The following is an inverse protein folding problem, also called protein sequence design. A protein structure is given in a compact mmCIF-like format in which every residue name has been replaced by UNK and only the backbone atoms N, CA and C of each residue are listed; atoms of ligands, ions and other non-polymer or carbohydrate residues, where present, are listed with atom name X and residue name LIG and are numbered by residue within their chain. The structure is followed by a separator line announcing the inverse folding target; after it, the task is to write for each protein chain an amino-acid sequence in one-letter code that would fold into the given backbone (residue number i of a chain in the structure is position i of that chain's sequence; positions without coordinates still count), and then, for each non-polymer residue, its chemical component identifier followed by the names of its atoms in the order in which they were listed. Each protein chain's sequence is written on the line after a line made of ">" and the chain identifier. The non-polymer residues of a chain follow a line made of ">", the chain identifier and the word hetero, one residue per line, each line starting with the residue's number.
data_IF_768948558613
#
_entry.id   IF_768948558613
#
_cell.length_a   1.000
_cell.length_b   1.000
_cell.length_c   1.000
_cell.angle_alpha   90.00
_cell.angle_beta   90.00
_cell.angle_gamma   90.00
#
_symmetry.space_group_name_H-M   'P 1'
#
loop_
_entity.id
_entity.type
_entity.pdbx_description
1 polymer ?
#
# COMPACT_ATOMS: atom_id res chain seq x y z
N UNK A 1 31.88 29.88 -10.34
CA UNK A 1 31.40 28.21 -10.42
C UNK A 1 31.55 27.00 -9.79
N UNK A 2 32.88 27.12 -9.18
CA UNK A 2 33.46 26.02 -8.39
C UNK A 2 32.68 26.23 -6.68
N UNK A 3 32.70 27.47 -5.70
CA UNK A 3 32.32 27.15 -4.46
C UNK A 3 30.46 27.07 -4.40
N UNK A 4 29.95 27.66 -5.44
CA UNK A 4 28.34 27.53 -5.30
C UNK A 4 28.00 26.00 -5.41
N UNK A 5 29.01 25.11 -6.03
CA UNK A 5 28.69 23.52 -6.73
C UNK A 5 29.01 22.73 -5.32
N UNK A 6 30.12 23.46 -4.70
CA UNK A 6 30.69 22.81 -3.46
C UNK A 6 29.40 23.49 -2.37
N UNK A 7 28.84 24.74 -2.29
CA UNK A 7 27.93 24.67 -0.94
C UNK A 7 26.48 24.15 -1.38
N UNK A 8 26.19 23.36 -2.88
CA UNK A 8 25.01 22.68 -3.00
C UNK A 8 24.94 21.03 -2.91
N UNK A 9 26.38 20.90 -3.03
CA UNK A 9 27.18 19.50 -2.98
C UNK A 9 26.82 19.02 -0.80
N UNK A 10 27.31 20.00 -0.13
CA UNK A 10 27.58 19.84 1.15
C UNK A 10 25.74 20.00 1.70
N UNK A 11 24.77 21.04 1.46
CA UNK A 11 23.81 21.13 1.83
C UNK A 11 22.97 19.57 1.49
N UNK A 12 22.98 19.40 -0.01
CA UNK A 12 22.54 17.74 -0.60
C UNK A 12 22.92 16.54 0.33
N UNK A 13 24.28 16.54 0.78
CA UNK A 13 25.16 15.67 1.36
C UNK A 13 24.36 16.16 2.82
N UNK A 14 23.91 17.17 3.84
CA UNK A 14 23.73 16.99 4.83
C UNK A 14 22.34 16.92 4.60
N UNK A 15 21.21 17.03 3.78
CA UNK A 15 19.85 16.80 4.17
C UNK A 15 20.16 15.19 3.91
N UNK A 16 20.89 14.56 3.01
CA UNK A 16 20.51 12.93 3.03
C UNK A 16 21.26 12.15 4.21
N UNK A 17 22.43 12.82 4.55
CA UNK A 17 22.42 12.33 6.11
C UNK A 17 21.39 12.41 7.12
N UNK A 18 20.69 13.95 7.26
CA UNK A 18 19.86 14.30 8.16
C UNK A 18 18.81 13.19 7.88
N UNK A 19 17.63 13.38 6.85
CA UNK A 19 16.84 12.08 6.55
C UNK A 19 17.20 10.48 6.80
N UNK A 20 18.76 10.23 6.85
CA UNK A 20 18.83 8.52 7.32
C UNK A 20 19.28 8.33 8.81
N UNK A 21 19.17 10.12 9.06
CA UNK A 21 19.66 9.39 10.56
C UNK A 21 18.36 9.37 11.45
N UNK A 22 17.27 10.44 11.23
CA UNK A 22 16.36 10.86 11.79
C UNK A 22 15.57 9.36 11.57
N UNK A 23 15.45 8.63 10.21
CA UNK A 23 15.04 7.16 10.14
C UNK A 23 15.52 6.09 10.59
N UNK A 24 16.92 6.38 11.00
CA UNK A 24 17.57 5.18 11.64
C UNK A 24 17.18 5.21 12.94
N UNK A 25 17.43 6.49 13.65
CA UNK A 25 16.68 6.61 14.97
C UNK A 25 15.00 6.42 15.35
N UNK A 26 14.59 6.66 14.52
CA UNK A 26 12.92 6.12 14.46
C UNK A 26 12.90 4.40 14.58
N UNK A 27 13.36 3.94 13.54
CA UNK A 27 13.81 2.57 13.37
C UNK A 27 14.33 2.01 14.76
N UNK A 28 15.12 2.11 15.44
CA UNK A 28 16.03 1.76 16.47
C UNK A 28 15.33 2.19 17.66
N UNK A 29 14.34 3.19 17.80
CA UNK A 29 13.36 3.52 19.04
C UNK A 29 12.65 2.85 18.89
N UNK A 30 11.43 2.30 18.34
CA UNK A 30 10.32 1.38 17.70
C UNK A 30 11.21 0.06 18.06
N UNK A 31 12.61 -0.33 17.56
CA UNK A 31 12.84 -1.59 18.33
C UNK A 31 13.48 -2.08 19.30
N UNK A 32 13.89 -0.72 19.91
CA UNK A 32 14.34 -1.03 21.16
C UNK A 32 12.97 -0.97 22.46
N UNK A 33 11.74 -0.77 22.03
CA UNK A 33 10.78 -0.30 22.99
C UNK A 33 10.39 -1.31 22.98
N UNK A 34 9.81 -2.21 21.57
CA UNK A 34 8.69 -3.08 21.03
C UNK A 34 9.19 -3.81 20.70
N UNK A 35 10.42 -4.13 20.56
CA UNK A 35 11.32 -5.34 20.42
C UNK A 35 11.23 -6.33 21.85
N UNK A 36 11.29 -6.08 22.90
CA UNK A 36 11.54 -7.04 24.86
C UNK A 36 10.62 -7.11 24.27
N UNK A 37 9.00 -6.73 24.13
CA UNK A 37 7.97 -6.82 24.41
C UNK A 37 7.24 -8.15 23.66
N UNK A 38 8.22 -8.44 22.26
CA UNK A 38 7.58 -9.41 21.56
C UNK A 38 7.25 -10.81 22.19
N UNK A 39 6.27 -11.17 22.80
CA UNK A 39 6.22 -12.71 22.90
C UNK A 39 5.42 -14.02 22.05
N UNK A 40 5.88 -14.90 21.83
CA UNK A 40 4.48 -15.93 21.10
C UNK A 40 3.33 -15.48 21.63
N UNK A 41 2.81 -15.18 22.52
CA UNK A 41 1.19 -15.13 23.15
C UNK A 41 1.10 -13.89 22.98
N UNK A 42 1.81 -12.76 22.23
CA UNK A 42 1.48 -11.51 21.56
C UNK A 42 1.05 -11.54 20.50
N UNK A 43 2.06 -12.58 19.75
CA UNK A 43 1.61 -12.84 18.13
C UNK A 43 0.91 -13.71 17.67
N UNK A 44 0.33 -14.58 19.00
CA UNK A 44 -0.79 -15.91 19.07
C UNK A 44 -1.78 -15.80 19.44
N UNK A 45 -2.26 -14.93 20.46
CA UNK A 45 -3.56 -14.81 20.80
C UNK A 45 -3.84 -13.61 20.55
N UNK A 46 -5.80 -13.82 20.97
CA UNK A 46 -6.84 -12.51 20.77
C UNK A 46 -6.73 -12.02 21.77
N UNK A 47 -6.92 -10.52 21.63
CA UNK A 47 -6.30 -9.44 22.38
C UNK A 47 -7.42 -9.25 23.82
N UNK A 48 -7.18 -9.55 24.70
CA UNK A 48 -7.97 -9.44 26.10
C UNK A 48 -7.63 -8.46 26.88
N UNK A 49 -8.25 -8.78 28.35
CA UNK A 49 -8.16 -7.72 29.41
C UNK A 49 -9.47 -6.51 29.99
N UNK A 50 -8.99 -5.54 30.69
CA UNK A 50 -10.75 -4.32 30.80
C UNK A 50 -8.76 -3.26 31.12
N UNK A 51 -9.11 -2.69 29.67
CA UNK A 51 -9.94 -2.24 29.09
C UNK A 51 -9.09 -3.07 28.13
N UNK A 52 -9.99 -3.66 26.85
CA UNK A 52 -9.61 -4.90 25.40
C UNK A 52 -8.89 -4.14 25.18
N UNK A 53 -7.70 -5.00 24.79
CA UNK A 53 -6.59 -4.98 24.23
C UNK A 53 -4.84 -4.49 24.99
N UNK A 54 -5.54 -4.29 26.40
CA UNK A 54 -4.09 -4.16 27.26
C UNK A 54 -3.46 -5.52 27.83
N UNK A 55 -4.28 -6.48 27.84
CA UNK A 55 -3.19 -7.61 27.99
C UNK A 55 -3.96 -9.01 26.51
N UNK A 56 -2.97 -9.97 26.37
CA UNK A 56 -3.15 -10.96 25.11
C UNK A 56 -2.33 -10.62 24.01
N UNK A 57 -3.04 -10.60 22.97
CA UNK A 57 -1.95 -10.37 21.45
C UNK A 57 -2.97 -9.79 20.21
N UNK A 58 -2.36 -9.76 19.12
CA UNK A 58 -2.47 -8.59 17.95
C UNK A 58 -2.39 -9.93 17.11
N UNK A 59 -3.21 -11.13 17.03
CA UNK A 59 -3.14 -12.25 15.91
C UNK A 59 -4.46 -11.62 14.62
N UNK A 60 -5.59 -11.08 15.48
CA UNK A 60 -6.80 -10.86 14.38
C UNK A 60 -6.44 -9.71 13.60
N UNK A 61 -5.14 -8.48 14.15
CA UNK A 61 -4.68 -7.68 13.61
C UNK A 61 -3.57 -7.96 12.69
N UNK A 62 -2.97 -8.96 12.96
CA UNK A 62 -2.12 -9.47 11.84
C UNK A 62 -2.81 -10.05 10.69
N UNK A 63 -3.24 -11.21 11.00
CA UNK A 63 -4.37 -11.26 9.99
C UNK A 63 -5.34 -10.77 8.51
N UNK A 64 -5.91 -9.70 10.01
CA UNK A 64 -6.81 -8.91 9.19
C UNK A 64 -5.60 -7.59 8.11
N UNK A 65 -4.73 -7.32 8.64
CA UNK A 65 -4.27 -6.24 7.96
C UNK A 65 -3.17 -7.16 6.49
N UNK A 66 -3.16 -8.23 6.61
CA UNK A 66 -2.89 -8.92 5.42
C UNK A 66 -3.64 -9.26 4.51
N UNK A 67 -5.43 -9.58 4.89
CA UNK A 67 -6.31 -9.97 4.01
C UNK A 67 -6.58 -8.70 3.21
N UNK A 68 -6.58 -7.52 4.26
CA UNK A 68 -6.72 -6.15 3.79
C UNK A 68 -5.97 -6.43 2.19
N UNK A 69 -4.52 -6.16 2.56
CA UNK A 69 -3.32 -5.61 1.77
C UNK A 69 -3.98 -6.76 0.43
N UNK A 70 -3.87 -7.91 0.44
CA UNK A 70 -3.89 -9.14 -0.30
C UNK A 70 -5.05 -8.33 -1.15
N UNK A 71 -6.32 -8.29 -0.35
CA UNK A 71 -7.48 -8.07 -1.55
C UNK A 71 -7.38 -6.20 -2.00
N UNK A 72 -6.79 -5.59 -1.53
CA UNK A 72 -6.62 -4.18 -2.07
C UNK A 72 -6.03 -4.01 -3.24
N UNK A 73 -4.63 -5.14 -2.93
CA UNK A 73 -3.39 -5.52 -4.16
C UNK A 73 -4.35 -5.87 -5.64
N UNK A 74 -4.95 -7.11 -5.29
CA UNK A 74 -5.66 -7.89 -5.81
C UNK A 74 -6.53 -6.96 -6.74
N UNK A 75 -7.68 -5.61 -6.38
CA UNK A 75 -8.36 -5.05 -7.21
C UNK A 75 -8.17 -3.93 -7.47
N UNK A 76 -6.79 -3.76 -7.07
CA UNK A 76 -6.04 -2.25 -7.59
C UNK A 76 -5.40 -3.16 -8.89
N UNK A 77 -4.68 -4.37 -8.49
CA UNK A 77 -4.18 -5.13 -9.89
C UNK A 77 -4.89 -5.29 -11.18
N UNK A 78 -6.66 -5.11 -10.93
CA UNK A 78 -7.66 -5.50 -11.92
C UNK A 78 -7.97 -4.27 -12.65
N UNK A 79 -7.43 -2.84 -11.76
CA UNK A 79 -8.30 -1.74 -12.33
C UNK A 79 -6.62 -0.94 -12.95
N UNK A 80 -5.48 -1.40 -12.40
CA UNK A 80 -4.48 -0.37 -12.45
C UNK A 80 -3.58 -1.03 -14.05
N UNK A 81 -3.25 -2.27 -14.22
CA UNK A 81 -2.95 -3.15 -15.39
C UNK A 81 -3.72 -2.52 -16.74
N UNK A 82 -4.96 -2.93 -17.30
CA UNK A 82 -5.74 -2.45 -18.45
C UNK A 82 -5.20 -1.01 -18.67
N UNK A 83 -5.38 -0.29 -17.38
CA UNK A 83 -5.32 1.38 -17.23
C UNK A 83 -3.85 1.57 -18.17
N UNK A 84 -2.76 1.16 -17.23
CA UNK A 84 -1.39 1.47 -17.70
C UNK A 84 -1.11 0.93 -19.27
N UNK A 85 -1.63 -0.32 -19.47
CA UNK A 85 -1.28 -0.81 -20.98
C UNK A 85 -1.90 -0.02 -22.09
N UNK A 86 -3.49 0.62 -21.71
CA UNK A 86 -4.29 1.53 -22.42
C UNK A 86 -3.48 2.64 -22.55
N UNK A 87 -3.03 3.51 -21.27
CA UNK A 87 -2.01 4.57 -21.37
C UNK A 87 -0.81 4.58 -22.39
N UNK A 88 -0.04 3.26 -22.27
CA UNK A 88 1.42 3.11 -23.03
C UNK A 88 0.95 2.96 -24.77
N UNK A 89 0.14 1.62 -24.90
CA UNK A 89 0.19 1.11 -26.74
C UNK A 89 -1.52 1.81 -26.46
N UNK A 90 -2.31 2.51 -26.04
CA UNK A 90 -3.70 2.59 -26.65
C UNK A 90 -3.82 3.50 -27.75
N UNK A 91 -4.91 3.60 -28.74
CA UNK A 91 -5.09 4.86 -29.62
C UNK A 91 -4.93 5.92 -29.25
N UNK A 92 -4.67 7.19 -27.85
CA UNK A 92 -5.54 7.60 -26.74
C UNK A 92 -4.73 8.85 -27.54
N UNK A 93 -5.61 10.18 -28.30
CA UNK A 93 -5.29 11.15 -28.16
C UNK A 93 -4.08 12.08 -27.28
N UNK A 94 -3.27 12.95 -27.67
CA UNK A 94 -2.50 13.68 -25.78
C UNK A 94 -3.43 14.22 -25.36
N UNK A 95 -4.40 14.85 -25.58
CA UNK A 95 -5.13 15.54 -24.77
C UNK A 95 -5.80 14.65 -23.38
N UNK A 96 -6.20 13.48 -23.89
CA UNK A 96 -6.98 12.02 -23.20
C UNK A 96 -6.09 11.95 -22.50
N UNK A 97 -4.77 11.53 -22.81
CA UNK A 97 -3.53 11.10 -22.04
C UNK A 97 -3.21 11.84 -21.12
N UNK A 98 -3.39 12.92 -21.38
CA UNK A 98 -2.82 14.03 -20.19
C UNK A 98 -3.93 14.76 -19.54
N UNK A 99 -5.42 14.48 -19.27
CA UNK A 99 -6.21 14.61 -18.87
C UNK A 99 -5.96 13.52 -17.88
N UNK A 100 -6.10 12.27 -18.39
CA UNK A 100 -5.67 10.84 -17.42
C UNK A 100 -4.56 10.86 -17.00
N UNK A 101 -3.50 11.27 -17.10
CA UNK A 101 -2.60 11.91 -15.92
C UNK A 101 -3.02 12.77 -14.84
N UNK A 102 -3.22 13.73 -15.27
CA UNK A 102 -3.83 14.75 -14.41
C UNK A 102 -5.02 14.24 -13.43
N UNK A 103 -5.65 13.66 -13.87
CA UNK A 103 -6.65 12.60 -12.77
C UNK A 103 -6.02 12.08 -11.70
N UNK A 104 -5.10 10.84 -12.24
CA UNK A 104 -4.68 10.19 -11.24
C UNK A 104 -3.25 11.07 -10.55
N UNK A 105 -2.73 12.43 -11.11
CA UNK A 105 -1.85 13.40 -10.16
C UNK A 105 -3.35 14.27 -9.12
N UNK A 106 -3.69 14.26 -9.59
CA UNK A 106 -5.12 14.95 -8.43
C UNK A 106 -5.49 13.80 -7.36
N UNK A 107 -6.04 12.86 -7.89
CA UNK A 107 -6.37 11.48 -6.58
C UNK A 107 -5.34 11.30 -6.08
N UNK A 108 -3.67 11.54 -6.67
CA UNK A 108 -2.46 11.11 -5.47
C UNK A 108 -2.19 12.12 -4.75
N UNK A 109 -2.83 13.23 -4.41
CA UNK A 109 -2.88 14.28 -3.91
C UNK A 109 -4.34 14.95 -2.68
N UNK A 110 -5.35 13.97 -2.88
CA UNK A 110 -5.78 13.86 -1.91
C UNK A 110 -5.08 13.18 -0.50
N UNK A 111 -6.13 13.91 0.53
CA UNK A 111 -5.75 13.51 1.81
C UNK A 111 -6.43 12.04 2.30
N UNK A 112 -5.81 10.88 2.71
CA UNK A 112 -6.14 9.61 2.74
C UNK A 112 -7.11 9.62 3.84
N UNK A 113 -7.80 10.57 4.73
CA UNK A 113 -8.57 11.15 5.51
C UNK A 113 -10.40 11.65 4.59
N UNK A 114 -9.53 12.28 3.85
CA UNK A 114 -10.73 12.42 2.68
C UNK A 114 -11.49 11.59 1.53
N UNK A 115 -10.31 10.32 1.47
CA UNK A 115 -10.95 9.37 0.66
C UNK A 115 -11.77 8.47 1.60
N UNK A 116 -11.25 8.48 3.09
CA UNK A 116 -12.10 7.38 3.83
C UNK A 116 -13.19 7.99 4.39
N UNK A 117 -13.50 9.37 4.37
CA UNK A 117 -15.16 9.69 4.77
C UNK A 117 -15.77 10.20 3.40
N UNK A 118 -15.26 9.66 2.19
CA UNK A 118 -15.80 10.21 0.65
C UNK A 118 -16.88 8.75 0.38
N UNK A 119 -15.66 7.50 1.10
CA UNK A 119 -15.40 5.83 1.22
C UNK A 119 -17.21 5.67 1.84
N UNK A 120 -17.03 6.06 2.78
CA UNK A 120 -17.84 5.79 3.90
C UNK A 120 -19.11 6.45 3.57
N UNK A 121 -19.50 7.72 3.01
CA UNK A 121 -20.65 8.27 2.66
C UNK A 121 -21.16 7.60 1.48
N UNK A 122 -20.45 7.69 0.21
CA UNK A 122 -21.05 6.47 -0.48
C UNK A 122 -21.35 4.36 -0.63
N UNK A 123 -20.24 4.17 0.07
CA UNK A 123 -20.46 2.76 0.44
C UNK A 123 -21.18 2.47 2.08
N UNK A 124 -21.23 3.14 3.01
CA UNK A 124 -21.88 2.69 4.18
C UNK A 124 -23.53 3.45 3.75
N UNK A 125 -23.42 4.89 3.92
CA UNK A 125 -24.55 5.73 3.92
C UNK A 125 -25.30 5.51 2.73
N UNK A 126 -25.06 5.97 1.41
CA UNK A 126 -25.57 5.82 0.24
C UNK A 126 -26.28 3.97 -0.33
N UNK A 127 -25.22 3.41 -0.53
CA UNK A 127 -25.34 1.90 -1.12
C UNK A 127 -25.97 0.98 -0.04
N UNK A 128 -25.27 1.22 1.77
CA UNK A 128 -25.92 0.32 2.58
C UNK A 128 -25.04 -0.95 2.75
N UNK A 129 -24.15 -0.60 2.36
CA UNK A 129 -22.73 -2.18 2.35
C UNK A 129 -22.57 -1.60 3.89
N UNK A 130 -22.29 -2.97 4.82
CA UNK A 130 -21.57 -3.15 5.96
C UNK A 130 -20.53 -2.52 5.95
N UNK A 131 -20.05 -2.24 7.39
CA UNK A 131 -18.86 -1.94 7.57
C UNK A 131 -17.59 -3.38 7.74
N UNK A 132 -16.90 -3.28 6.73
CA UNK A 132 -16.31 -4.45 6.16
C UNK A 132 -14.91 -4.77 6.17
N UNK A 133 -14.27 -5.93 5.84
CA UNK A 133 -12.86 -6.17 4.73
C UNK A 133 -13.40 -5.59 3.48
N UNK A 134 -14.07 -5.88 2.72
CA UNK A 134 -14.38 -6.07 1.62
C UNK A 134 -14.60 -4.15 1.13
N UNK A 135 -15.44 -3.03 2.04
CA UNK A 135 -15.86 -1.72 2.03
C UNK A 135 -14.35 -0.75 2.70
N UNK A 136 -13.49 -1.87 3.12
CA UNK A 136 -12.55 -1.39 3.52
C UNK A 136 -11.18 -1.24 2.50
N UNK A 137 -10.83 -2.50 1.85
CA UNK A 137 -10.62 -3.01 0.72
C UNK A 137 -11.04 -2.29 -0.38
N UNK A 138 -12.03 -1.39 -1.05
CA UNK A 138 -12.52 -1.00 -1.76
C UNK A 138 -11.89 0.84 -1.54
N UNK A 139 -11.98 1.16 -0.53
CA UNK A 139 -11.51 2.64 0.10
C UNK A 139 -9.87 2.36 -0.70
N UNK A 140 -9.30 1.94 -0.17
CA UNK A 140 -7.90 1.31 -0.10
C UNK A 140 -7.47 1.34 -1.31
N UNK A 141 -8.23 0.24 -2.20
CA UNK A 141 -7.96 0.45 -3.78
C UNK A 141 -7.77 2.02 -4.35
N UNK A 142 -9.09 2.78 -4.14
CA UNK A 142 -8.97 4.03 -4.31
C UNK A 142 -8.49 4.49 -4.20
N UNK A 143 -7.39 4.43 -3.62
CA UNK A 143 -6.41 5.34 -2.60
C UNK A 143 -5.19 4.83 -3.21
N UNK A 144 -4.37 3.83 -3.88
CA UNK A 144 -3.55 3.20 -4.42
C UNK A 144 -4.12 2.93 -5.83
N UNK A 145 -4.83 2.97 -6.52
CA UNK A 145 -4.59 2.72 -8.02
C UNK A 145 -3.89 3.99 -8.65
N UNK A 146 -3.97 4.83 -8.34
CA UNK A 146 -3.23 6.29 -9.06
C UNK A 146 -1.29 6.15 -9.00
N UNK A 147 -1.29 4.95 -7.55
CA UNK A 147 0.12 4.91 -7.28
C UNK A 147 0.54 3.94 -8.24
N UNK A 148 -0.16 2.57 -8.43
CA UNK A 148 0.26 1.65 -9.00
C UNK A 148 -0.05 1.69 -10.39
N UNK A 149 -0.78 2.63 -10.79
CA UNK A 149 -1.16 2.67 -12.39
C UNK A 149 0.36 3.45 -13.04
N UNK A 150 0.52 4.50 -12.71
CA UNK A 150 1.92 5.23 -12.28
C UNK A 150 3.02 4.70 -12.89
N UNK A 151 3.34 3.95 -11.49
CA UNK A 151 4.26 2.81 -11.77
C UNK A 151 4.34 1.57 -13.01
N UNK A 152 3.16 0.97 -12.97
CA UNK A 152 3.16 0.07 -14.19
C UNK A 152 2.85 1.03 -15.56
N UNK A 153 2.68 1.91 -15.87
CA UNK A 153 3.27 2.44 -16.95
C UNK A 153 4.29 2.89 -17.12
N UNK A 154 5.06 3.38 -15.80
CA UNK A 154 6.30 3.19 -16.42
C UNK A 154 7.36 1.84 -16.67
N UNK A 155 7.09 0.83 -16.26
CA UNK A 155 7.10 -0.64 -16.60
C UNK A 155 6.48 -1.02 -17.57
N UNK A 156 5.96 -0.48 -18.53
CA UNK A 156 5.03 -1.09 -19.31
C UNK A 156 5.88 -0.14 -20.52
N UNK A 157 6.50 1.02 -20.20
CA UNK A 157 7.16 1.79 -21.51
C UNK A 157 8.40 1.31 -21.87
N UNK A 158 9.28 0.29 -20.49
CA UNK A 158 10.65 -0.03 -20.59
C UNK A 158 10.21 -1.49 -21.46
N UNK A 159 9.45 -1.67 -22.19
CA UNK A 159 9.23 -3.04 -23.28
C UNK A 159 9.41 -2.52 -24.86
N UNK A 160 10.32 -2.71 -25.84
CA UNK A 160 11.30 -2.42 -26.55
C UNK A 160 9.84 -1.75 -27.35
N UNK A 161 9.37 -0.59 -27.96
CA UNK A 161 8.76 0.09 -28.88
C UNK A 161 8.68 -1.17 -30.31
N UNK A 162 10.14 -0.91 -30.82
CA UNK A 162 10.31 -1.47 -32.22
C UNK A 162 9.12 -3.56 -32.39
N UNK A 163 9.68 -3.74 -31.18
CA UNK A 163 9.16 -5.22 -31.03
C UNK A 163 7.94 -4.98 -30.99
N UNK A 164 7.10 -4.12 -30.33
CA UNK A 164 5.87 -3.56 -30.43
C UNK A 164 5.17 -3.99 -31.46
N UNK A 165 5.89 -3.09 -32.69
CA UNK A 165 5.37 -2.61 -33.45
C UNK A 165 5.74 -3.77 -34.71
N UNK A 166 6.68 -4.36 -34.70
CA UNK A 166 7.04 -5.44 -35.35
C UNK A 166 6.03 -6.58 -34.94
N UNK A 167 5.34 -6.89 -33.94
CA UNK A 167 4.09 -7.71 -33.90
C UNK A 167 3.30 -7.51 -34.53
N UNK A 168 3.16 -6.05 -34.21
CA UNK A 168 1.82 -5.79 -35.07
C UNK A 168 1.55 -5.74 -36.55
N UNK A 169 2.70 -5.76 -37.10
CA UNK A 169 2.70 -5.70 -38.69
C UNK A 169 2.66 -6.80 -39.05
N UNK A 170 3.32 -8.20 -38.32
CA UNK A 170 3.07 -9.09 -38.42
C UNK A 170 1.45 -9.79 -38.36
N UNK A 171 0.77 -9.25 -38.05
CA UNK A 171 -0.76 -9.06 -38.43
C UNK A 171 -1.72 -9.52 -36.65
N UNK A 172 -0.49 -9.45 -35.60
CA UNK A 172 -0.98 -9.62 -34.25
C UNK A 172 -1.70 -8.62 -33.73
N UNK A 173 -2.84 -9.72 -33.05
CA UNK A 173 -4.02 -8.46 -32.30
C UNK A 173 -3.30 -7.68 -30.97
N UNK A 174 -3.49 -6.26 -31.04
CA UNK A 174 -2.81 -5.57 -29.76
C UNK A 174 -3.04 -6.28 -28.43
N UNK A 175 -4.20 -7.00 -28.28
CA UNK A 175 -4.54 -7.50 -27.02
C UNK A 175 -3.63 -9.04 -26.61
N UNK A 176 -3.21 -9.32 -27.89
CA UNK A 176 -2.87 -10.74 -27.58
C UNK A 176 -1.28 -10.44 -27.41
N UNK A 177 -0.57 -9.30 -27.82
CA UNK A 177 0.85 -8.64 -27.90
C UNK A 177 1.07 -8.10 -26.32
N UNK A 178 -0.34 -7.87 -25.54
CA UNK A 178 0.05 -7.38 -24.49
C UNK A 178 -0.05 -8.69 -23.71
N UNK A 179 -1.00 -9.57 -23.55
CA UNK A 179 -1.21 -10.13 -22.99
C UNK A 179 -0.02 -11.67 -22.92
N UNK A 180 0.50 -11.83 -24.00
CA UNK A 180 1.27 -12.86 -24.29
C UNK A 180 3.37 -12.10 -24.24
N UNK A 181 3.43 -11.12 -24.49
CA UNK A 181 4.83 -9.89 -24.73
C UNK A 181 4.76 -9.23 -23.72
N UNK A 182 4.16 -8.04 -24.01
CA UNK A 182 4.22 -7.15 -22.73
C UNK A 182 3.95 -7.62 -21.06
N UNK A 183 2.84 -7.88 -20.47
CA UNK A 183 2.07 -8.59 -19.17
C UNK A 183 3.93 -9.86 -19.15
N UNK A 184 4.18 -10.42 -19.53
CA UNK A 184 5.10 -11.59 -18.94
C UNK A 184 6.84 -10.79 -19.22
N UNK A 185 6.63 -10.01 -19.67
CA UNK A 185 7.88 -9.06 -19.63
C UNK A 185 7.85 -8.52 -18.57
N UNK A 186 7.13 -8.21 -18.33
CA UNK A 186 7.17 -6.93 -17.40
C UNK A 186 6.66 -7.47 -16.02
N UNK A 187 6.38 -8.61 -15.85
CA UNK A 187 5.80 -9.53 -14.86
C UNK A 187 6.59 -9.02 -13.61
N UNK A 188 7.97 -9.22 -13.09
CA UNK A 188 8.39 -9.01 -12.06
C UNK A 188 8.17 -7.60 -11.58
N UNK A 189 8.45 -7.00 -12.69
CA UNK A 189 8.44 -5.16 -12.05
C UNK A 189 7.05 -4.83 -11.44
N UNK A 190 5.56 -4.91 -12.32
CA UNK A 190 4.94 -5.23 -12.11
C UNK A 190 4.53 -5.79 -10.92
N UNK A 191 4.57 -7.14 -10.63
CA UNK A 191 4.09 -7.52 -9.09
C UNK A 191 4.75 -6.93 -8.08
N UNK A 192 5.85 -6.35 -8.19
CA UNK A 192 6.81 -5.59 -7.30
C UNK A 192 5.87 -4.08 -7.14
N UNK A 193 5.51 -3.28 -7.73
CA UNK A 193 4.82 -2.40 -8.29
C UNK A 193 3.18 -2.41 -7.24
N UNK A 194 2.62 -3.83 -7.45
CA UNK A 194 1.48 -4.05 -6.72
C UNK A 194 1.66 -4.19 -5.57
N UNK A 195 2.83 -4.98 -5.12
CA UNK A 195 3.01 -5.97 -3.66
C UNK A 195 3.64 -4.10 -2.59
N UNK A 196 4.15 -3.12 -3.29
CA UNK A 196 4.60 -1.93 -2.86
C UNK A 196 3.50 -1.13 -2.64
N UNK A 197 2.34 -1.00 -3.40
CA UNK A 197 0.69 -0.72 -3.57
C UNK A 197 0.09 -1.30 -2.54
N UNK A 198 0.54 -2.67 -2.33
CA UNK A 198 0.10 -3.40 -0.74
C UNK A 198 0.66 -2.76 0.59
N UNK A 199 1.89 -2.63 0.29
CA UNK A 199 2.47 -2.42 1.48
C UNK A 199 2.08 -0.83 1.89
N UNK A 200 1.92 -0.13 0.79
CA UNK A 200 1.70 1.23 0.95
C UNK A 200 0.05 1.31 1.85
N UNK A 201 -0.70 0.62 0.84
CA UNK A 201 -2.14 0.43 1.95
C UNK A 201 -2.49 -0.50 3.46
N UNK A 202 -1.66 -1.32 3.63
CA UNK A 202 -1.55 -1.75 4.94
C UNK A 202 -0.83 -0.79 6.18
N UNK A 203 -0.91 0.11 5.47
CA UNK A 203 0.29 1.42 6.73
C UNK A 203 -0.62 2.50 6.83
N UNK A 204 -2.11 2.60 6.05
CA UNK A 204 -3.31 3.70 5.86
C UNK A 204 -4.43 3.64 7.26
N UNK A 205 -4.08 3.97 8.40
CA UNK A 205 -5.26 3.97 9.34
C UNK A 205 -6.08 5.06 9.22
N UNK A 206 -5.92 6.36 8.45
CA UNK A 206 -7.36 6.81 8.25
C UNK A 206 -8.25 6.94 7.31
N UNK A 207 -8.29 6.01 5.90
CA UNK A 207 -9.47 5.50 5.23
C UNK A 207 -10.10 4.23 6.21
N UNK A 208 -9.20 3.45 6.47
CA UNK A 208 -10.10 1.97 7.04
C UNK A 208 -10.72 2.29 8.10
N UNK A 209 -10.42 2.96 9.53
CA UNK A 209 -11.11 3.87 10.46
C UNK A 209 -13.35 3.85 10.35
N UNK A 210 -13.38 4.18 9.06
CA UNK A 210 -14.47 4.96 8.97
C UNK A 210 -15.24 3.84 8.38
N UNK A 211 -14.57 2.68 7.36
CA UNK A 211 -14.77 1.69 6.34
C UNK A 211 -15.24 0.51 6.70
N UNK A 212 -14.69 -0.41 7.94
CA UNK A 212 -14.32 -1.44 8.04
C UNK A 212 -13.52 -1.99 9.47
N UNK A 213 -12.12 -1.16 10.07
CA UNK A 213 -11.70 -1.33 11.11
C UNK A 213 -12.37 -1.37 12.14
N UNK A 214 -12.09 -2.45 12.82
CA UNK A 214 -12.74 -2.23 14.53
C UNK A 214 -11.47 -2.40 15.71
N UNK A 215 -11.49 -2.29 16.75
CA UNK A 215 -11.08 -2.16 17.73
C UNK A 215 -10.65 -4.04 18.14
N UNK A 216 -11.78 -4.41 17.93
CA UNK A 216 -11.59 -6.04 18.74
C UNK A 216 -12.40 -6.56 17.89
N UNK A 217 -12.20 -8.18 17.23
CA UNK A 217 -12.67 -9.37 16.90
C UNK A 217 -12.12 -10.67 17.46
N UNK A 218 -13.39 -11.11 18.06
CA UNK A 218 -13.01 -12.60 18.57
C UNK A 218 -12.57 -14.04 17.20
N UNK A 219 -12.94 -13.53 15.97
CA UNK A 219 -12.65 -14.49 15.06
C UNK A 219 -11.35 -13.84 13.92
N UNK A 220 -11.37 -14.54 12.89
CA UNK A 220 -10.75 -14.37 12.16
C UNK A 220 -12.19 -13.81 10.63
N UNK A 221 -12.12 -12.94 10.18
CA UNK A 221 -12.99 -11.79 9.38
C UNK A 221 -13.17 -12.49 8.20
N UNK A 222 -14.58 -12.41 7.88
CA UNK A 222 -14.68 -13.08 6.67
C UNK A 222 -14.46 -11.99 5.86
N UNK A 223 -15.00 -11.92 4.33
CA UNK A 223 -14.83 -10.63 3.47
C UNK A 223 -15.58 -9.38 3.72
N UNK A 224 -16.80 -9.87 4.47
CA UNK A 224 -18.14 -8.88 4.91
C UNK A 224 -17.85 -8.30 6.28
N UNK A 225 -17.27 -8.88 6.91
CA UNK A 225 -17.28 -8.97 8.51
C UNK A 225 -15.94 -7.69 8.47
N UNK A 226 -16.75 -6.97 9.58
CA UNK A 226 -15.18 -5.97 10.12
C UNK A 226 -14.09 -6.27 10.82
N UNK A 227 -13.07 -5.98 10.80
CA UNK A 227 -11.64 -6.69 10.72
C UNK A 227 -10.76 -5.89 11.89
N UNK A 228 -10.01 -6.25 12.59
CA UNK A 228 -8.60 -5.82 13.24
C UNK A 228 -7.48 -5.26 12.13
N UNK A 229 -7.39 -4.12 12.37
CA UNK A 229 -5.83 -4.03 11.43
C UNK A 229 -4.75 -3.19 12.35
N UNK A 230 -3.72 -3.56 12.15
CA UNK A 230 -2.55 -3.37 12.95
C UNK A 230 -2.15 -1.85 12.97
N UNK A 231 -2.04 -0.88 11.99
CA UNK A 231 -2.36 0.44 11.72
C UNK A 231 -3.42 1.13 13.13
N UNK A 232 -4.90 0.52 12.77
CA UNK A 232 -5.83 1.05 13.44
C UNK A 232 -5.36 0.39 14.83
N UNK A 233 -5.01 -0.29 15.38
CA UNK A 233 -5.00 -0.80 16.47
C UNK A 233 -3.97 -0.33 17.27
N UNK A 234 -2.67 -0.29 16.19
CA UNK A 234 -1.65 1.23 16.90
C UNK A 234 -2.53 2.38 17.45
N UNK A 235 -3.00 3.03 16.33
CA UNK A 235 -3.93 4.24 16.60
C UNK A 235 -4.51 4.18 17.82
N UNK A 236 -5.44 3.35 18.09
CA UNK A 236 -6.32 3.17 19.27
C UNK A 236 -5.44 2.85 20.59
N UNK A 237 -4.08 2.29 20.66
CA UNK A 237 -3.71 2.05 22.10
C UNK A 237 -2.92 3.59 22.46
N UNK A 238 -3.08 4.31 21.46
CA UNK A 238 -1.85 5.75 21.66
C UNK A 238 -3.03 6.25 21.73
N UNK A 239 -4.43 6.51 20.99
CA UNK A 239 -4.62 8.10 21.44
C UNK A 239 -6.05 7.49 22.29
N UNK A 240 -6.65 6.50 22.56
CA UNK A 240 -7.20 6.16 23.80
C UNK A 240 -6.15 5.96 25.38
N UNK A 241 -4.95 6.22 25.04
CA UNK A 241 -3.91 5.94 26.37
C UNK A 241 -3.73 4.26 26.70
N UNK A 242 -4.32 3.36 25.87
CA UNK A 242 -4.65 2.21 26.69
C UNK A 242 -3.34 1.69 27.27
N UNK A 243 -2.26 0.93 26.36
CA UNK A 243 -0.85 1.07 26.73
C UNK A 243 0.29 1.62 25.61
N UNK A 244 0.90 2.35 25.80
CA UNK A 244 2.04 2.86 24.65
C UNK A 244 3.20 2.00 24.28
N UNK A 245 3.47 0.94 25.82
CA UNK A 245 4.39 -0.02 25.45
C UNK A 245 3.66 -1.57 24.83
N UNK A 246 2.63 -1.37 24.03
CA UNK A 246 1.74 -2.32 23.24
C UNK A 246 1.43 -1.56 22.15
N UNK A 247 1.55 -0.21 22.31
CA UNK A 247 1.34 0.22 20.59
C UNK A 247 2.91 0.61 20.18
N UNK A 248 4.38 0.16 20.92
CA UNK A 248 5.59 -0.02 20.12
C UNK A 248 5.79 -1.14 20.07
N UNK A 249 4.79 -2.62 20.63
CA UNK A 249 5.30 -3.94 20.00
C UNK A 249 4.43 -3.68 18.75
N UNK A 250 3.19 -3.42 18.78
CA UNK A 250 2.34 -3.55 17.42
C UNK A 250 3.16 -2.75 16.27
N UNK A 251 4.02 -1.36 16.36
CA UNK A 251 4.70 -0.88 15.30
C UNK A 251 5.57 -1.58 15.53
N UNK A 252 6.20 -2.08 15.63
CA UNK A 252 7.30 -3.13 15.56
C UNK A 252 7.33 -3.90 14.64
N UNK A 253 5.95 -4.88 15.11
CA UNK A 253 5.22 -6.12 14.25
C UNK A 253 4.77 -5.61 12.82
N UNK A 254 3.99 -4.45 12.53
CA UNK A 254 3.96 -3.77 11.25
C UNK A 254 4.84 -2.97 10.47
N UNK A 255 6.20 -2.27 11.13
CA UNK A 255 7.25 -2.11 10.44
C UNK A 255 8.18 -3.71 9.67
N UNK A 256 8.39 -4.75 10.87
CA UNK A 256 8.62 -5.97 10.09
C UNK A 256 7.78 -6.22 9.20
N UNK A 257 6.83 -6.88 9.05
CA UNK A 257 5.77 -6.80 8.08
C UNK A 257 5.87 -6.04 6.49
N UNK A 258 5.88 -4.92 6.77
CA UNK A 258 6.28 -4.08 5.33
C UNK A 258 7.83 -3.92 5.55
N UNK A 259 8.95 -4.16 5.97
CA UNK A 259 9.79 -4.47 5.54
C UNK A 259 9.89 -5.93 4.75
N UNK A 260 9.27 -6.69 5.32
CA UNK A 260 9.77 -7.78 4.65
C UNK A 260 8.85 -7.52 3.19
N UNK A 261 7.49 -7.14 3.33
CA UNK A 261 6.93 -7.01 2.32
C UNK A 261 8.08 -6.23 1.37
N UNK A 262 9.01 -5.50 1.48
CA UNK A 262 9.78 -4.48 0.54
C UNK A 262 10.54 -5.07 -0.02
N UNK A 263 11.13 -6.18 0.74
CA UNK A 263 12.36 -7.12 0.87
C UNK A 263 12.18 -7.95 -0.24
N UNK A 264 10.82 -8.73 -0.44
CA UNK A 264 10.63 -9.63 -1.47
C UNK A 264 10.17 -9.48 -2.54
N UNK A 265 9.76 -7.92 -2.60
CA UNK A 265 9.30 -7.28 -3.46
C UNK A 265 10.41 -6.56 -4.12
N UNK A 266 11.78 -6.25 -3.56
CA UNK A 266 12.77 -5.88 -4.48
C UNK A 266 13.90 -7.27 -4.36
N UNK A 267 13.04 -8.26 -4.24
CA UNK A 267 14.14 -9.94 -4.80
C UNK A 267 13.20 -10.13 -6.03
N UNK A 268 12.09 -10.13 -6.42
CA UNK A 268 10.85 -10.76 -7.15
C UNK A 268 11.11 -9.64 -8.29
N UNK A 269 11.11 -8.25 -7.74
CA UNK A 269 11.66 -7.41 -9.09
C UNK A 269 13.05 -7.17 -9.46
N UNK A 270 13.81 -8.08 -9.38
CA UNK A 270 15.21 -8.07 -10.19
C UNK A 270 16.31 -7.05 -9.79
N UNK A 271 17.17 -6.91 -9.93
CA UNK A 271 18.31 -5.86 -10.20
C UNK A 271 17.95 -5.51 -11.28
N UNK A 272 17.32 -4.13 -11.45
CA UNK A 272 17.25 -3.28 -12.50
C UNK A 272 18.63 -1.97 -12.28
#
# INVERSE_FOLDING_TARGET
>A
MKLSNLALATWAYGSLVLVMVILIAACTYIVYHGGPLITVDFLWLYPAGMPLGVEGGIFPAIIGSILEGLLTASMAAIVSIPCALYMVYGNISRWKSECFLFTLRCMSGLPSVLIGLFSYSVLILYLGIDKSLLSASITLTVMVIPFITLRLVKVFHEFPRETYEAALNMGLSPSYIWMHMVIPSAMRDGLSAIALGAAYAMGATAPIMYTGAVLYTRSIPNITDPFMALPYHLYILVNEGYSVDLAYATAFVLMVILLCINIICRWIGGRS
#
